data_IF_790665527452
#
_entry.id   IF_790665527452
#
_cell.length_a   1.000
_cell.length_b   1.000
_cell.length_c   1.000
_cell.angle_alpha   90.00
_cell.angle_beta   90.00
_cell.angle_gamma   90.00
#
_symmetry.space_group_name_H-M   'P 1'
#
loop_
_entity.id
_entity.type
_entity.pdbx_description
1 polymer ?
#
# COMPACT_ATOMS: atom_id res chain seq x y z
N UNK A 1 18.37 29.74 -11.60
CA UNK A 1 17.92 30.18 -10.81
C UNK A 1 16.73 28.78 -10.54
N UNK A 2 17.08 27.51 -10.07
CA UNK A 2 15.92 26.50 -9.73
C UNK A 2 16.61 25.82 -8.33
N UNK A 3 17.41 26.34 -7.67
CA UNK A 3 18.09 26.08 -6.35
C UNK A 3 17.07 25.85 -5.24
N UNK A 4 16.29 26.56 -4.86
CA UNK A 4 15.55 27.39 -4.15
C UNK A 4 14.66 26.42 -3.02
N UNK A 5 14.20 25.25 -3.27
CA UNK A 5 12.91 23.86 -2.68
C UNK A 5 14.07 23.03 -1.82
N UNK A 6 14.58 23.44 -0.78
CA UNK A 6 15.79 22.89 0.10
C UNK A 6 14.51 21.52 0.59
N UNK A 7 15.23 20.47 0.89
CA UNK A 7 14.45 19.58 1.53
C UNK A 7 13.71 19.98 2.88
N UNK A 8 14.46 20.40 3.74
CA UNK A 8 13.76 21.30 4.77
C UNK A 8 12.44 22.15 5.19
N UNK A 9 12.57 22.38 3.79
CA UNK A 9 11.04 23.07 3.88
C UNK A 9 9.92 22.53 3.36
N UNK A 10 10.34 21.70 2.43
CA UNK A 10 9.31 20.20 2.30
C UNK A 10 8.83 19.68 2.94
N UNK A 11 9.42 18.96 3.87
CA UNK A 11 9.32 18.64 5.44
C UNK A 11 8.40 19.10 6.18
N UNK A 12 8.75 20.78 6.29
CA UNK A 12 7.96 21.52 7.04
C UNK A 12 6.18 21.68 6.68
N UNK A 13 6.64 22.00 5.03
CA UNK A 13 4.84 22.15 4.56
C UNK A 13 4.18 20.80 4.66
N UNK A 14 4.68 19.22 4.64
CA UNK A 14 4.05 18.11 4.49
C UNK A 14 3.89 18.37 6.20
N UNK A 15 4.94 18.33 7.02
CA UNK A 15 4.28 18.08 8.40
C UNK A 15 2.67 18.44 8.46
N UNK A 16 2.91 20.18 8.22
CA UNK A 16 1.11 20.87 8.47
C UNK A 16 -0.16 20.40 7.53
N UNK A 17 -0.01 19.43 6.00
CA UNK A 17 -0.85 19.00 5.51
C UNK A 17 -1.00 18.15 6.34
N UNK A 18 -0.47 16.89 7.05
CA UNK A 18 -0.35 15.98 7.75
C UNK A 18 -1.46 16.23 9.21
N UNK A 19 -1.00 17.11 9.53
CA UNK A 19 -1.83 18.18 10.80
C UNK A 19 -3.45 18.26 10.20
N UNK A 20 -3.05 18.91 9.25
CA UNK A 20 -4.56 19.69 8.64
C UNK A 20 -5.87 18.69 8.45
N UNK A 21 -5.05 17.63 7.41
CA UNK A 21 -5.62 16.38 7.28
C UNK A 21 -5.49 15.35 8.18
N UNK A 22 -4.88 15.39 9.09
CA UNK A 22 -4.64 13.93 9.95
C UNK A 22 -3.88 12.72 8.96
N UNK A 23 -3.20 12.11 9.62
CA UNK A 23 -2.33 10.63 9.07
C UNK A 23 -3.51 9.68 8.92
N UNK A 24 -4.67 9.76 9.19
CA UNK A 24 -5.96 8.70 8.94
C UNK A 24 -6.33 8.82 7.51
N UNK A 25 -6.52 10.18 6.80
CA UNK A 25 -6.48 10.34 5.47
C UNK A 25 -5.40 9.86 4.77
N UNK A 26 -4.62 10.78 4.81
CA UNK A 26 -3.46 10.70 3.93
C UNK A 26 -3.05 8.95 4.14
N UNK A 27 -3.12 7.92 5.31
CA UNK A 27 -3.02 6.69 5.11
C UNK A 27 -3.84 6.25 3.75
N UNK A 28 -5.04 5.88 3.92
CA UNK A 28 -6.17 5.38 3.34
C UNK A 28 -5.76 5.91 1.85
N UNK A 29 -5.48 7.16 1.56
CA UNK A 29 -5.28 7.86 0.06
C UNK A 29 -4.22 6.94 -0.39
N UNK A 30 -2.38 7.18 0.87
CA UNK A 30 -1.35 7.25 0.48
C UNK A 30 -1.28 5.91 -0.04
N UNK A 31 -1.91 4.76 0.65
CA UNK A 31 -1.63 3.21 0.41
C UNK A 31 -2.11 2.88 -0.85
N UNK A 32 -3.09 3.71 -1.86
CA UNK A 32 -3.45 3.53 -3.16
C UNK A 32 -2.39 4.12 -3.97
N UNK A 33 -2.33 5.06 -3.91
CA UNK A 33 -1.57 6.28 -4.80
C UNK A 33 -0.22 5.56 -4.36
N UNK A 34 0.16 4.98 -3.44
CA UNK A 34 1.64 3.97 -3.14
C UNK A 34 1.84 3.32 -3.97
N UNK A 35 0.45 2.25 -3.85
CA UNK A 35 0.82 1.28 -4.58
C UNK A 35 0.71 1.04 -5.75
N UNK A 36 0.29 2.39 -6.95
CA UNK A 36 0.35 2.78 -8.08
C UNK A 36 1.90 2.96 -8.81
N UNK A 37 1.87 4.25 -7.78
CA UNK A 37 4.00 4.37 -7.92
C UNK A 37 4.45 3.47 -8.08
N UNK A 38 4.42 2.82 -6.41
CA UNK A 38 5.27 1.54 -6.54
C UNK A 38 5.50 0.38 -8.20
N UNK A 39 4.59 -0.04 -8.28
CA UNK A 39 4.49 -0.57 -10.10
C UNK A 39 4.72 0.36 -10.99
N UNK A 40 4.77 1.52 -10.77
CA UNK A 40 5.24 2.57 -11.94
C UNK A 40 6.62 2.46 -11.99
N UNK A 41 7.01 2.75 -10.56
CA UNK A 41 8.28 2.69 -10.57
C UNK A 41 9.38 1.49 -10.55
N UNK A 42 8.62 -0.11 -10.20
CA UNK A 42 9.16 -1.19 -10.66
C UNK A 42 9.47 -1.17 -12.28
N UNK A 43 8.64 -1.07 -13.00
CA UNK A 43 8.20 -1.30 -14.40
C UNK A 43 9.38 -0.07 -15.16
N UNK A 44 9.97 1.17 -14.58
CA UNK A 44 10.72 2.03 -14.92
C UNK A 44 11.96 1.65 -14.57
N UNK A 45 12.08 0.38 -13.38
CA UNK A 45 13.59 0.51 -12.96
C UNK A 45 13.86 -0.90 -13.47
N UNK A 46 12.37 -1.99 -13.76
CA UNK A 46 12.60 -3.10 -14.70
C UNK A 46 13.10 -3.16 -16.84
N UNK A 47 12.81 -2.21 -17.01
CA UNK A 47 13.52 -1.64 -18.02
C UNK A 47 14.96 -1.04 -18.12
N UNK A 48 15.23 -0.82 -16.71
CA UNK A 48 16.86 -0.18 -17.06
C UNK A 48 17.80 -1.45 -16.34
N UNK A 49 17.02 -2.62 -15.60
CA UNK A 49 17.47 -3.71 -15.32
C UNK A 49 17.43 -5.16 -15.63
N UNK A 50 17.57 -5.21 -17.15
CA UNK A 50 17.41 -6.41 -17.94
C UNK A 50 18.71 -7.21 -17.32
N UNK A 51 19.07 -7.50 -16.36
CA UNK A 51 20.09 -8.28 -16.13
C UNK A 51 20.01 -9.45 -14.24
N UNK A 52 19.35 -8.78 -13.76
CA UNK A 52 19.67 -9.93 -12.95
C UNK A 52 18.08 -9.58 -11.63
N UNK A 53 17.54 -10.37 -11.71
CA UNK A 53 16.33 -11.29 -10.30
C UNK A 53 15.23 -10.65 -9.84
N UNK A 54 14.50 -11.51 -9.02
CA UNK A 54 13.27 -11.98 -9.55
C UNK A 54 12.37 -11.28 -8.64
N UNK A 55 11.37 -10.83 -9.01
CA UNK A 55 9.93 -10.30 -9.07
C UNK A 55 9.53 -10.93 -7.19
N UNK A 56 9.67 -9.78 -6.28
CA UNK A 56 9.09 -9.93 -5.20
C UNK A 56 8.10 -10.07 -4.71
N UNK A 57 6.95 -11.44 -4.24
CA UNK A 57 5.93 -11.48 -4.33
C UNK A 57 5.73 -10.49 -3.01
N UNK A 58 4.17 -9.62 -3.60
CA UNK A 58 3.44 -9.13 -2.40
C UNK A 58 2.70 -9.64 -1.68
N UNK A 59 3.20 -9.91 -0.28
CA UNK A 59 2.48 -10.47 1.01
C UNK A 59 1.96 -9.41 1.10
N UNK A 60 0.39 -9.41 1.48
CA UNK A 60 -0.40 -9.14 2.09
C UNK A 60 -0.39 -9.54 3.62
N UNK A 61 0.44 -9.10 4.56
CA UNK A 61 0.14 -9.02 5.72
C UNK A 61 -0.55 -8.91 6.70
N UNK A 62 -1.95 -9.25 6.83
CA UNK A 62 -2.73 -8.27 7.05
C UNK A 62 -2.83 -9.06 8.79
N UNK A 63 -2.37 -8.22 9.89
CA UNK A 63 -2.61 -8.19 11.05
C UNK A 63 -2.55 -7.21 11.73
N UNK A 64 -3.40 -7.33 12.70
CA UNK A 64 -4.42 -6.26 13.97
C UNK A 64 -5.12 -4.83 13.48
N UNK A 65 -6.21 -5.15 14.21
CA UNK A 65 -7.13 -4.21 14.51
C UNK A 65 -8.07 -3.49 14.56
N UNK A 66 -9.29 -4.21 14.11
CA UNK A 66 -10.80 -2.93 14.97
C UNK A 66 -11.83 -4.74 14.83
N UNK A 67 -12.06 -5.08 15.93
CA UNK A 67 -13.40 -5.51 16.86
C UNK A 67 -14.75 -5.17 15.51
N UNK A 68 -15.26 -6.47 14.90
CA UNK A 68 -16.33 -6.32 14.48
C UNK A 68 -16.83 -7.84 14.20
N UNK A 69 -17.88 -7.99 15.32
CA UNK A 69 -18.64 -9.29 15.62
C UNK A 69 -19.99 -9.66 14.41
N UNK A 70 -19.85 -11.22 14.05
CA UNK A 70 -20.92 -11.56 13.75
C UNK A 70 -21.44 -11.41 13.03
N UNK A 71 -21.59 -12.45 11.31
CA UNK A 71 -21.77 -12.60 10.25
C UNK A 71 -21.99 -13.54 9.78
N UNK A 72 -23.06 -14.08 10.35
CA UNK A 72 -23.31 -15.40 9.95
C UNK A 72 -23.75 -15.61 8.29
N UNK A 73 -22.77 -16.85 7.69
CA UNK A 73 -23.44 -17.16 6.65
C UNK A 73 -22.73 -19.06 6.16
N UNK A 74 -23.35 -19.78 6.87
CA UNK A 74 -23.56 -21.15 6.63
C UNK A 74 -23.96 -21.24 5.10
N UNK A 75 -22.72 -21.77 4.09
CA UNK A 75 -23.07 -21.98 2.79
C UNK A 75 -22.29 -22.78 2.24
N UNK A 76 -22.38 -24.08 2.26
CA UNK A 76 -21.81 -25.46 1.10
C UNK A 76 -21.33 -26.21 2.13
N UNK A 77 -21.99 -27.03 2.84
CA UNK A 77 -21.10 -28.63 3.34
C UNK A 77 -21.93 -29.38 1.84
N UNK A 78 -20.90 -29.74 0.71
CA UNK A 78 -21.30 -31.07 -0.44
C UNK A 78 -19.50 -31.73 -0.39
N UNK A 79 -19.86 -32.34 0.32
CA UNK A 79 -18.62 -33.63 0.29
C UNK A 79 -19.73 -34.86 0.76
N UNK A 80 -20.56 -35.46 -0.07
CA UNK A 80 -19.90 -36.47 -1.28
C UNK A 80 -18.34 -37.15 -0.87
N UNK A 81 -18.17 -37.90 -0.66
CA UNK A 81 -17.30 -39.17 -0.96
C UNK A 81 -17.54 -40.22 0.00
N UNK A 82 -17.80 -41.40 -0.88
CA UNK A 82 -17.88 -43.25 -0.64
C UNK A 82 -16.61 -43.33 0.38
N UNK A 83 -17.54 -44.44 1.48
CA UNK A 83 -17.20 -45.75 1.56
C UNK A 83 -17.62 -46.29 2.63
#
# INVERSE_FOLDING_TARGET
>A
MLGGISIWQLLIVLGIIILIFGTKKLRNLGGDLGGAIKGFKQAVNEDDETSNKPQQRVKHDETQGNDTIDGHTDTREKEDTRK
#
